data_IF_694875915024
#
_entry.id   IF_694875915024
#
_cell.length_a   1.000
_cell.length_b   1.000
_cell.length_c   1.000
_cell.angle_alpha   90.00
_cell.angle_beta   90.00
_cell.angle_gamma   90.00
#
_symmetry.space_group_name_H-M   'P 1'
#
loop_
_entity.id
_entity.type
_entity.pdbx_description
1 polymer ?
#
# COMPACT_ATOMS: atom_id res chain seq x y z
N UNK A 1 -7.65 0.45 76.05
CA UNK A 1 -7.53 1.77 75.30
C UNK A 1 -6.35 1.89 75.23
N UNK A 2 -4.93 1.76 75.88
CA UNK A 2 -4.08 1.99 75.15
C UNK A 2 -3.60 1.72 73.97
N UNK A 3 -3.73 0.28 73.34
CA UNK A 3 -3.78 -0.48 72.51
C UNK A 3 -4.04 -0.18 70.63
N UNK A 4 -5.64 0.58 71.08
CA UNK A 4 -6.59 1.13 69.79
C UNK A 4 -5.52 2.41 69.56
N UNK A 5 -4.77 3.06 70.32
CA UNK A 5 -5.11 4.27 69.29
C UNK A 5 -3.67 4.10 68.84
N UNK A 6 -2.62 2.96 69.21
CA UNK A 6 -1.41 3.16 68.36
C UNK A 6 -1.71 2.61 67.46
N UNK A 7 -2.40 1.40 66.86
CA UNK A 7 -3.30 0.89 65.69
C UNK A 7 -3.90 1.86 64.66
N UNK A 8 -4.94 2.67 65.35
CA UNK A 8 -4.93 3.74 64.48
C UNK A 8 -4.26 5.12 64.16
N UNK A 9 -3.10 5.02 64.85
CA UNK A 9 -2.13 5.72 64.51
C UNK A 9 -1.19 5.68 63.25
N UNK A 10 -0.90 4.28 63.30
CA UNK A 10 0.05 3.65 62.52
C UNK A 10 -0.96 3.72 61.13
N UNK A 11 -1.89 3.30 61.09
CA UNK A 11 -2.99 3.21 59.83
C UNK A 11 -3.41 4.08 59.26
N UNK A 12 -3.23 5.79 59.95
CA UNK A 12 -3.41 6.79 59.25
C UNK A 12 -2.05 7.24 58.71
N UNK A 13 -0.88 6.79 59.47
CA UNK A 13 0.65 7.07 59.19
C UNK A 13 0.85 6.40 57.45
N UNK A 14 0.65 5.19 57.55
CA UNK A 14 0.55 4.56 56.00
C UNK A 14 -0.66 5.10 55.02
N UNK A 15 -1.62 5.31 55.18
CA UNK A 15 -2.21 6.05 54.86
C UNK A 15 -2.05 7.25 53.81
N UNK A 16 -1.42 8.55 54.71
CA UNK A 16 -0.79 9.39 54.51
C UNK A 16 0.63 9.64 53.60
N UNK A 17 1.34 8.50 53.94
CA UNK A 17 2.45 8.50 53.61
C UNK A 17 2.39 8.17 51.90
N UNK A 18 1.45 7.21 51.57
CA UNK A 18 0.86 6.32 50.12
C UNK A 18 -0.13 7.91 49.47
N UNK A 19 -0.68 8.30 50.27
CA UNK A 19 -1.14 10.18 49.47
C UNK A 19 -0.30 10.47 49.28
N UNK A 20 0.80 10.82 49.95
CA UNK A 20 1.66 12.03 49.90
C UNK A 20 2.51 11.41 48.58
N UNK A 21 2.69 10.12 49.06
CA UNK A 21 3.73 9.91 47.13
C UNK A 21 3.32 9.52 45.86
N UNK A 22 1.93 9.20 45.96
CA UNK A 22 1.02 8.92 45.16
C UNK A 22 0.72 10.57 44.04
N UNK A 23 0.70 11.19 44.84
CA UNK A 23 0.78 12.86 44.39
C UNK A 23 1.63 13.90 44.50
N UNK A 24 2.95 13.11 44.58
CA UNK A 24 4.33 13.55 44.27
C UNK A 24 4.72 13.16 43.23
N UNK A 25 4.27 11.61 42.46
CA UNK A 25 4.47 11.10 41.58
C UNK A 25 3.86 11.45 40.51
N UNK A 26 2.65 12.24 40.78
CA UNK A 26 1.46 12.55 39.89
C UNK A 26 1.78 13.70 39.43
N UNK A 27 2.30 14.38 40.13
CA UNK A 27 3.19 16.12 40.07
C UNK A 27 4.29 15.69 39.35
N UNK A 28 5.03 15.22 39.64
CA UNK A 28 6.26 14.77 38.87
C UNK A 28 5.78 14.05 37.26
N UNK A 29 5.12 13.29 36.97
CA UNK A 29 4.24 12.90 35.88
C UNK A 29 3.97 14.06 35.25
N UNK A 30 3.34 15.03 35.27
CA UNK A 30 2.79 15.97 35.22
C UNK A 30 3.72 17.18 34.50
N UNK A 31 4.95 17.29 35.26
CA UNK A 31 5.99 17.95 34.78
C UNK A 31 6.65 17.28 34.17
N UNK A 32 7.02 16.19 34.01
CA UNK A 32 7.92 14.96 32.50
C UNK A 32 7.10 15.45 31.36
N UNK A 33 5.29 15.41 30.81
CA UNK A 33 4.96 15.60 30.56
C UNK A 33 4.56 16.93 29.74
N UNK A 34 4.72 17.89 30.47
CA UNK A 34 4.82 19.47 30.07
C UNK A 34 6.29 19.67 29.11
N UNK A 35 7.55 18.93 30.07
CA UNK A 35 8.83 19.17 29.87
C UNK A 35 8.76 18.84 28.31
N UNK A 36 8.37 17.55 27.83
CA UNK A 36 8.41 16.68 26.89
C UNK A 36 7.25 17.57 25.91
N UNK A 37 6.11 17.62 25.83
CA UNK A 37 5.77 18.75 24.98
C UNK A 37 6.36 19.79 24.68
N UNK A 38 6.99 20.21 25.63
CA UNK A 38 7.13 21.75 24.56
C UNK A 38 8.85 21.63 24.23
N UNK A 39 9.52 20.32 24.45
CA UNK A 39 10.39 19.70 23.81
C UNK A 39 10.53 19.52 22.54
N UNK A 40 9.01 18.74 21.94
CA UNK A 40 8.76 18.07 21.29
C UNK A 40 7.75 19.34 19.93
N UNK A 41 7.99 20.75 20.57
CA UNK A 41 7.76 21.80 19.66
C UNK A 41 8.92 22.46 19.27
N UNK A 42 10.09 22.26 19.62
CA UNK A 42 11.78 22.96 19.11
C UNK A 42 12.11 21.77 17.67
N UNK A 43 12.82 22.11 17.71
CA UNK A 43 13.80 21.27 16.46
C UNK A 43 14.48 20.33 16.95
N UNK A 44 15.26 19.56 16.28
CA UNK A 44 16.07 18.18 16.04
C UNK A 44 16.93 17.88 17.47
N UNK A 45 17.49 19.35 17.95
CA UNK A 45 18.82 19.42 18.80
C UNK A 45 17.66 19.15 20.40
N UNK A 46 16.22 18.64 20.30
CA UNK A 46 15.15 18.19 21.34
C UNK A 46 15.82 17.01 21.51
N UNK A 47 15.98 15.88 20.23
CA UNK A 47 15.46 15.00 20.63
C UNK A 47 16.60 14.30 20.94
N UNK A 48 17.94 14.03 21.62
CA UNK A 48 18.69 13.84 22.94
C UNK A 48 17.99 13.87 24.22
N UNK A 49 17.38 14.94 24.18
CA UNK A 49 16.50 14.57 25.67
C UNK A 49 15.03 14.09 26.03
N UNK A 50 14.66 13.85 24.57
CA UNK A 50 13.21 13.38 24.45
C UNK A 50 13.55 11.79 24.18
N UNK A 51 14.58 11.22 23.69
CA UNK A 51 15.30 9.61 23.74
C UNK A 51 15.25 9.32 25.54
N UNK A 52 16.23 10.16 26.05
CA UNK A 52 16.30 10.15 27.73
C UNK A 52 14.64 9.32 28.24
N UNK A 53 13.25 9.73 27.74
CA UNK A 53 12.50 9.56 28.50
C UNK A 53 11.51 8.53 27.53
N UNK A 54 12.24 7.48 26.89
CA UNK A 54 12.19 6.62 26.35
C UNK A 54 12.14 4.77 26.87
N UNK A 55 12.80 5.20 28.34
CA UNK A 55 12.78 4.20 28.94
C UNK A 55 12.45 4.64 30.59
N UNK A 56 11.23 5.54 30.29
CA UNK A 56 10.82 6.00 32.10
C UNK A 56 10.19 4.73 32.30
N UNK A 57 9.37 4.85 33.30
CA UNK A 57 8.87 3.49 33.49
C UNK A 57 7.57 3.63 33.58
N UNK A 58 6.99 4.66 33.69
CA UNK A 58 5.33 5.44 32.89
C UNK A 58 5.68 5.19 31.86
N UNK A 59 4.44 4.29 31.30
CA UNK A 59 4.21 4.65 29.89
C UNK A 59 3.28 5.70 28.88
N UNK A 60 2.72 6.55 29.97
CA UNK A 60 2.34 7.74 29.13
C UNK A 60 3.29 8.84 29.01
N UNK A 61 4.88 8.27 29.57
CA UNK A 61 5.70 9.07 29.79
C UNK A 61 6.58 8.96 28.00
N UNK A 62 6.52 7.59 28.22
CA UNK A 62 7.36 7.23 27.00
C UNK A 62 6.35 7.66 25.83
N UNK A 63 4.93 7.34 25.78
CA UNK A 63 4.35 7.49 24.58
C UNK A 63 4.30 9.26 23.93
N UNK A 64 4.19 9.80 25.09
CA UNK A 64 4.58 11.41 24.64
C UNK A 64 5.27 11.94 24.01
N UNK A 65 7.01 11.25 24.96
CA UNK A 65 7.87 11.41 24.26
C UNK A 65 8.76 10.87 22.80
N UNK A 66 7.68 9.55 22.33
CA UNK A 66 7.54 9.03 20.91
C UNK A 66 6.70 9.99 20.26
N UNK A 67 5.59 10.28 20.57
CA UNK A 67 4.69 11.21 20.00
C UNK A 67 5.51 12.89 19.77
N UNK A 68 5.99 13.08 20.51
CA UNK A 68 6.93 14.40 20.73
C UNK A 68 8.17 14.00 19.19
N UNK A 69 8.95 12.77 19.61
CA UNK A 69 10.03 12.47 18.80
C UNK A 69 9.27 12.28 16.72
N UNK A 70 7.78 11.87 16.79
CA UNK A 70 7.58 11.50 15.40
C UNK A 70 7.13 12.97 14.73
N UNK A 71 6.42 14.08 15.62
CA UNK A 71 6.56 15.71 15.18
C UNK A 71 7.58 16.17 15.05
N UNK A 72 8.73 16.00 15.65
CA UNK A 72 9.86 16.69 14.95
C UNK A 72 10.47 15.86 13.87
N UNK A 73 10.44 14.75 13.26
CA UNK A 73 9.86 13.80 12.23
C UNK A 73 11.22 14.23 11.29
N UNK A 74 12.40 14.20 12.00
CA UNK A 74 14.12 14.57 11.21
C UNK A 74 14.40 13.57 11.03
N UNK A 75 15.79 13.55 10.11
CA UNK A 75 16.59 11.56 10.47
C UNK A 75 17.34 11.97 11.63
N UNK A 76 17.30 12.64 12.75
CA UNK A 76 17.77 12.12 14.36
C UNK A 76 16.62 11.38 14.79
N UNK A 77 15.61 11.52 14.25
CA UNK A 77 14.31 10.94 14.64
C UNK A 77 14.16 9.17 14.46
N UNK A 78 14.89 8.89 13.97
CA UNK A 78 15.23 7.80 13.27
C UNK A 78 15.59 6.43 14.48
N UNK A 79 16.49 6.95 14.94
CA UNK A 79 17.44 5.83 15.97
C UNK A 79 16.61 5.74 17.18
N UNK A 80 15.74 6.74 18.00
CA UNK A 80 15.23 7.04 18.93
C UNK A 80 13.84 6.04 18.58
N UNK A 81 13.27 6.36 17.22
CA UNK A 81 12.10 5.48 17.37
C UNK A 81 12.25 4.13 16.96
N UNK A 82 13.42 3.66 16.12
CA UNK A 82 13.95 2.31 16.20
C UNK A 82 13.81 1.36 17.54
N UNK A 83 14.35 2.50 18.65
CA UNK A 83 14.33 2.34 20.13
C UNK A 83 13.05 1.84 20.76
N UNK A 84 12.24 2.46 20.27
CA UNK A 84 11.00 2.70 20.25
C UNK A 84 9.50 1.43 20.16
N UNK A 85 10.24 0.66 19.11
CA UNK A 85 9.63 -0.60 18.25
C UNK A 85 10.22 -1.78 19.67
N UNK A 86 10.52 -1.53 20.19
CA UNK A 86 11.06 -2.61 21.25
C UNK A 86 10.26 -2.23 23.10
N UNK A 87 9.71 -1.27 22.75
CA UNK A 87 8.86 -0.71 24.27
C UNK A 87 7.74 -2.24 24.08
N UNK A 88 7.55 -2.20 25.82
CA UNK A 88 6.62 -3.20 25.78
C UNK A 88 4.97 -2.71 25.91
N UNK A 89 4.78 -2.23 25.63
CA UNK A 89 3.14 -1.12 24.86
C UNK A 89 3.06 -1.56 23.68
N UNK A 90 1.98 -1.96 22.95
CA UNK A 90 1.78 -1.93 21.39
C UNK A 90 1.66 -0.91 20.92
N UNK A 91 0.69 0.34 21.58
CA UNK A 91 0.06 1.44 21.12
C UNK A 91 1.88 2.48 20.99
N UNK A 92 2.85 2.28 22.06
CA UNK A 92 3.75 3.39 21.84
C UNK A 92 4.67 2.44 20.72
N UNK A 93 4.87 0.81 20.18
CA UNK A 93 5.37 0.25 18.87
C UNK A 93 4.56 1.12 17.69
N UNK A 94 3.57 0.91 17.79
CA UNK A 94 2.61 1.28 16.91
C UNK A 94 3.08 2.76 16.13
N UNK A 95 3.23 3.55 17.28
CA UNK A 95 3.44 5.09 16.75
C UNK A 95 5.17 5.45 16.44
N UNK A 96 5.23 4.42 17.20
CA UNK A 96 7.01 4.51 16.36
C UNK A 96 6.75 4.04 14.93
N UNK A 97 6.54 2.74 14.71
CA UNK A 97 5.99 2.63 13.13
C UNK A 97 5.64 3.33 12.27
N UNK A 98 4.32 4.63 12.81
CA UNK A 98 3.90 5.66 12.09
C UNK A 98 5.13 6.63 11.79
N UNK A 99 5.80 6.65 12.79
CA UNK A 99 6.98 7.81 12.86
C UNK A 99 7.74 7.33 11.68
N UNK A 100 8.44 5.98 11.92
CA UNK A 100 9.36 5.68 10.50
C UNK A 100 8.42 5.81 9.49
N UNK A 101 7.84 5.29 9.23
CA UNK A 101 6.92 5.41 8.21
C UNK A 101 6.27 7.02 7.42
N UNK A 102 6.15 7.84 8.30
CA UNK A 102 5.89 9.54 7.81
C UNK A 102 7.16 9.85 7.79
N UNK A 103 8.36 9.09 8.25
CA UNK A 103 9.92 9.96 7.67
C UNK A 103 9.92 9.43 6.08
N UNK A 104 9.47 8.42 5.83
CA UNK A 104 9.88 8.16 4.12
C UNK A 104 8.89 8.92 3.44
N UNK A 105 7.40 8.81 4.14
CA UNK A 105 6.48 9.24 3.18
C UNK A 105 5.43 10.17 4.24
N UNK A 106 6.35 11.54 4.30
CA UNK A 106 5.41 12.18 4.57
C UNK A 106 3.76 12.80 4.22
N UNK A 107 3.32 13.10 5.77
CA UNK A 107 2.10 12.91 5.34
C UNK A 107 0.88 11.91 5.59
N UNK A 108 1.62 11.01 6.05
CA UNK A 108 1.21 9.08 6.34
C UNK A 108 0.45 9.54 7.89
N UNK A 109 0.91 10.48 8.67
CA UNK A 109 0.61 11.14 9.90
C UNK A 109 -0.29 12.39 9.45
N UNK A 110 -1.36 12.39 10.15
CA UNK A 110 -2.07 13.71 9.85
C UNK A 110 -1.47 14.73 11.07
N UNK A 111 -1.54 15.65 11.23
CA UNK A 111 -1.02 16.66 11.97
C UNK A 111 -2.19 17.05 12.80
N UNK A 112 -2.53 16.38 13.91
CA UNK A 112 -3.54 16.40 15.18
C UNK A 112 -3.61 15.36 15.87
N UNK A 113 -2.96 14.57 15.90
CA UNK A 113 -2.70 13.25 16.97
C UNK A 113 -3.60 12.69 17.45
N UNK A 114 -4.66 12.59 16.57
CA UNK A 114 -5.88 11.22 16.25
C UNK A 114 -4.84 10.55 15.50
N UNK A 115 -4.26 9.52 16.24
CA UNK A 115 -3.88 7.93 14.87
C UNK A 115 -4.65 7.71 14.01
N UNK A 116 -4.54 7.29 12.73
CA UNK A 116 -4.99 6.44 12.09
C UNK A 116 -5.61 5.43 12.56
N UNK A 117 -5.24 5.10 13.52
CA UNK A 117 -5.11 3.81 14.46
C UNK A 117 -6.50 3.64 14.76
N UNK A 118 -7.28 5.11 15.29
CA UNK A 118 -8.65 4.66 15.65
C UNK A 118 -9.90 4.92 14.58
N UNK A 119 -9.61 5.13 13.19
CA UNK A 119 -10.17 5.15 11.51
C UNK A 119 -9.94 3.76 11.32
N UNK A 120 -8.91 3.25 11.55
CA UNK A 120 -8.42 2.11 11.19
C UNK A 120 -9.33 0.85 11.56
N UNK A 121 -9.66 0.75 12.63
CA UNK A 121 -10.77 -0.50 12.96
C UNK A 121 -12.27 -0.48 11.93
N UNK A 122 -12.49 0.62 11.45
CA UNK A 122 -13.59 1.57 11.28
C UNK A 122 -13.09 1.28 9.70
N UNK A 123 -12.45 1.25 8.66
CA UNK A 123 -11.75 1.21 7.69
C UNK A 123 -11.61 -0.28 7.18
N UNK A 124 -11.03 -1.46 8.68
CA UNK A 124 -11.14 -2.12 7.72
C UNK A 124 -12.76 -3.02 7.28
N UNK A 125 -13.57 -2.41 7.38
CA UNK A 125 -14.68 -2.84 7.32
C UNK A 125 -15.13 -2.15 5.41
N UNK A 126 -14.77 -0.75 5.36
CA UNK A 126 -14.61 -0.13 4.22
C UNK A 126 -14.02 0.05 3.37
N UNK A 127 -12.43 -0.42 3.47
CA UNK A 127 -11.70 -0.51 2.74
C UNK A 127 -11.35 -1.52 1.90
N UNK A 128 -12.30 -2.58 2.19
CA UNK A 128 -12.48 -3.86 0.84
C UNK A 128 -12.31 -3.57 -0.31
N UNK A 129 -12.62 -2.16 -0.82
CA UNK A 129 -12.97 -1.92 -2.09
C UNK A 129 -12.35 -1.11 -2.44
N UNK A 130 -11.19 -0.40 -1.89
CA UNK A 130 -10.55 1.09 -2.31
C UNK A 130 -9.29 1.29 -2.39
N UNK A 131 -8.56 1.20 -3.19
CA UNK A 131 -6.72 1.61 -3.73
C UNK A 131 -6.14 1.27 -2.41
N UNK A 132 -5.24 0.14 -2.18
CA UNK A 132 -4.85 -0.53 -1.26
C UNK A 132 -3.01 -0.17 -1.30
N UNK A 133 -3.06 0.64 -3.28
CA UNK A 133 -1.52 0.50 -3.47
C UNK A 133 -1.21 2.20 -3.83
N UNK A 134 -2.04 2.84 -3.12
CA UNK A 134 -2.29 4.25 -3.20
C UNK A 134 -0.54 4.64 -2.11
N UNK A 135 -0.66 3.94 -0.66
CA UNK A 135 0.25 4.68 -0.20
C UNK A 135 2.01 4.08 0.11
N UNK A 136 2.81 4.26 -1.28
CA UNK A 136 3.86 3.32 -1.06
C UNK A 136 4.98 4.54 -1.47
N UNK A 137 5.90 4.23 -0.88
CA UNK A 137 7.63 4.82 -1.09
C UNK A 137 7.69 4.84 -2.47
N UNK A 138 8.24 5.96 -3.23
CA UNK A 138 8.48 5.91 -4.75
C UNK A 138 9.81 4.81 -5.00
N UNK A 139 10.38 4.89 -5.91
CA UNK A 139 10.96 3.54 -6.17
C UNK A 139 12.54 4.24 -5.78
N UNK A 140 12.81 5.60 -5.82
CA UNK A 140 13.72 5.70 -5.72
C UNK A 140 13.94 6.53 -4.12
N UNK A 141 13.76 6.06 -3.53
CA UNK A 141 13.74 6.32 -1.94
C UNK A 141 14.09 5.15 -1.06
N UNK A 142 15.25 4.98 -0.77
CA UNK A 142 16.24 4.34 0.10
C UNK A 142 15.74 4.23 1.12
N UNK A 143 15.10 3.22 1.70
CA UNK A 143 15.31 3.64 3.14
C UNK A 143 15.87 2.58 3.84
N UNK A 144 16.52 3.30 5.24
CA UNK A 144 17.75 2.26 5.95
C UNK A 144 17.10 1.40 6.60
N UNK A 145 18.65 0.22 6.08
CA UNK A 145 18.07 -1.73 6.77
C UNK A 145 17.61 -1.49 8.00
N UNK A 146 18.18 -0.76 8.92
CA UNK A 146 17.85 -1.06 10.55
C UNK A 146 16.43 -0.69 10.74
N UNK A 147 15.54 0.18 10.01
CA UNK A 147 14.20 0.39 10.05
C UNK A 147 13.25 -0.83 9.66
N UNK A 148 13.70 -1.46 8.03
CA UNK A 148 13.13 -2.50 8.25
C UNK A 148 13.32 -3.76 9.09
N UNK A 149 14.70 -3.87 9.53
CA UNK A 149 14.95 -4.96 10.51
C UNK A 149 13.70 -4.55 11.72
N UNK A 150 13.61 -3.10 11.86
CA UNK A 150 13.02 -3.14 13.73
C UNK A 150 11.36 -3.56 13.10
N UNK A 151 10.87 -3.46 11.63
CA UNK A 151 9.45 -3.64 11.31
C UNK A 151 9.64 -5.15 11.22
N UNK A 152 10.43 -5.32 10.88
CA UNK A 152 10.32 -7.09 10.63
C UNK A 152 10.20 -8.02 11.80
N UNK A 153 11.17 -7.67 12.56
CA UNK A 153 10.78 -7.92 14.38
C UNK A 153 9.80 -7.66 14.97
N UNK A 154 8.95 -6.80 14.77
CA UNK A 154 7.68 -6.39 15.10
C UNK A 154 6.46 -6.70 14.30
N UNK A 155 6.82 -7.29 13.28
CA UNK A 155 5.94 -8.68 12.49
C UNK A 155 6.10 -10.15 13.22
N UNK A 156 7.19 -10.02 13.94
CA UNK A 156 7.42 -11.82 14.24
C UNK A 156 6.63 -11.49 15.99
N UNK A 157 6.82 -10.42 16.56
CA UNK A 157 7.07 -10.87 17.75
C UNK A 157 6.30 -9.35 18.72
N UNK A 158 5.87 -8.34 17.82
CA UNK A 158 5.03 -6.85 18.43
C UNK A 158 3.71 -7.37 19.52
N UNK A 159 3.89 -6.73 20.39
CA UNK A 159 3.07 -6.79 21.78
C UNK A 159 1.80 -7.16 21.34
N UNK A 160 1.32 -6.85 20.41
CA UNK A 160 -0.46 -7.06 20.33
C UNK A 160 -0.44 -7.44 19.04
N UNK A 161 -1.12 -8.20 18.14
CA UNK A 161 -1.92 -8.40 17.09
C UNK A 161 -2.05 -7.04 16.09
N UNK A 162 -2.66 -5.93 16.69
CA UNK A 162 -2.83 -5.07 15.67
C UNK A 162 -1.46 -4.44 15.76
N UNK A 163 -0.36 -4.50 16.81
CA UNK A 163 1.09 -4.18 16.35
C UNK A 163 1.59 -4.69 15.33
N UNK A 164 1.46 -6.02 15.03
CA UNK A 164 1.40 -7.05 14.19
C UNK A 164 1.59 -6.46 12.36
N UNK A 165 0.10 -6.07 12.76
CA UNK A 165 -0.60 -6.09 11.21
C UNK A 165 -0.33 -4.95 10.58
N UNK A 166 -0.16 -3.40 12.08
CA UNK A 166 0.71 -2.10 11.46
C UNK A 166 1.98 -2.37 10.43
N UNK A 167 2.52 -3.41 11.58
CA UNK A 167 4.44 -3.18 11.06
C UNK A 167 4.38 -3.93 9.92
N UNK A 168 3.13 -5.35 9.59
CA UNK A 168 3.18 -5.78 8.03
C UNK A 168 2.75 -4.73 6.96
N UNK A 169 2.10 -4.01 7.80
CA UNK A 169 1.36 -3.20 6.45
C UNK A 169 2.74 -1.91 6.43
N UNK A 170 3.07 -1.82 7.36
CA UNK A 170 5.03 -0.62 6.92
C UNK A 170 5.53 -0.88 5.98
N UNK A 171 6.05 -2.27 6.62
CA UNK A 171 6.83 -3.00 5.37
C UNK A 171 6.34 -3.65 4.10
N UNK A 172 5.34 -3.25 3.47
CA UNK A 172 4.21 -3.45 2.50
C UNK A 172 4.96 -1.86 2.08
N UNK A 173 4.16 -1.14 2.72
CA UNK A 173 4.44 0.73 2.62
C UNK A 173 6.12 1.42 2.05
N UNK A 174 6.79 0.91 2.84
CA UNK A 174 8.42 1.18 2.40
C UNK A 174 9.01 -0.29 1.50
N UNK A 175 8.40 -0.77 1.37
CA UNK A 175 8.89 -1.71 0.00
C UNK A 175 10.12 -2.36 0.55
N UNK A 176 9.72 -2.99 1.75
CA UNK A 176 10.99 -3.71 2.51
C UNK A 176 11.28 -4.86 2.33
N UNK A 177 11.91 -5.27 1.32
CA UNK A 177 12.38 -6.76 1.19
C UNK A 177 12.71 -7.37 2.21
N UNK A 178 13.59 -7.48 2.83
CA UNK A 178 14.65 -7.81 4.20
C UNK A 178 13.20 -8.18 5.36
N UNK A 179 12.01 -7.51 4.78
CA UNK A 179 10.92 -8.16 5.87
C UNK A 179 10.31 -9.28 5.11
N UNK A 180 10.66 -9.81 3.96
CA UNK A 180 9.60 -10.74 3.55
C UNK A 180 10.12 -12.32 4.41
N UNK A 181 10.51 -12.61 4.70
CA UNK A 181 11.13 -13.73 5.96
C UNK A 181 9.76 -13.34 6.93
N UNK A 182 9.99 -12.39 7.71
CA UNK A 182 8.84 -11.98 8.59
C UNK A 182 7.00 -12.12 8.31
N UNK A 183 7.27 -11.93 6.67
CA UNK A 183 5.89 -11.52 6.60
C UNK A 183 5.62 -13.03 5.87
N UNK A 184 5.75 -13.64 5.31
CA UNK A 184 6.15 -15.40 5.02
C UNK A 184 5.74 -16.02 6.02
N UNK A 185 5.82 -15.97 7.27
CA UNK A 185 5.91 -16.94 8.48
C UNK A 185 4.92 -16.05 9.23
N UNK A 186 4.29 -14.87 9.20
CA UNK A 186 2.72 -14.22 9.21
C UNK A 186 1.70 -14.91 8.26
N UNK A 187 2.26 -14.95 7.27
CA UNK A 187 1.09 -15.95 6.54
C UNK A 187 0.70 -17.10 7.25
N UNK A 188 1.18 -18.03 7.98
CA UNK A 188 0.75 -19.12 9.20
C UNK A 188 0.09 -18.61 10.10
N UNK A 189 0.00 -17.28 10.43
CA UNK A 189 -1.06 -17.03 11.55
C UNK A 189 -2.45 -17.38 11.67
N UNK A 190 -3.23 -17.21 12.85
CA UNK A 190 -4.74 -17.57 12.77
C UNK A 190 -5.60 -16.40 13.02
N UNK A 191 -4.66 -15.36 12.68
CA UNK A 191 -5.14 -14.13 12.68
C UNK A 191 -5.78 -13.52 11.22
N UNK A 192 -6.80 -13.54 11.36
CA UNK A 192 -6.69 -13.25 9.54
C UNK A 192 -6.35 -11.57 9.22
N UNK A 193 -6.65 -10.86 9.99
CA UNK A 193 -5.74 -9.03 9.66
C UNK A 193 -4.46 -9.32 9.58
N UNK A 194 -3.70 -9.89 10.29
CA UNK A 194 -2.10 -9.89 10.10
C UNK A 194 -2.05 -10.49 8.34
N UNK A 195 -2.85 -11.59 8.28
CA UNK A 195 -2.39 -12.92 7.55
C UNK A 195 -2.76 -11.89 5.75
N UNK A 196 -4.21 -11.18 6.19
CA UNK A 196 -4.29 -9.96 5.04
C UNK A 196 -3.62 -9.09 5.05
N UNK A 197 -2.78 -8.16 5.84
CA UNK A 197 -1.99 -7.26 5.87
C UNK A 197 -0.49 -7.37 5.41
N UNK A 198 -0.03 -9.14 5.86
CA UNK A 198 1.07 -9.32 5.23
C UNK A 198 1.10 -9.71 3.53
N UNK A 199 -0.32 -10.50 3.10
CA UNK A 199 -0.18 -10.52 1.69
C UNK A 199 -0.20 -9.08 0.88
N UNK A 200 -1.16 -8.07 1.54
CA UNK A 200 -1.14 -6.92 1.27
C UNK A 200 0.56 -6.37 1.10
N UNK A 201 1.45 -6.78 1.89
CA UNK A 201 2.72 -6.12 2.28
C UNK A 201 3.47 -6.75 0.95
N UNK A 202 3.38 -7.79 0.69
CA UNK A 202 4.18 -8.61 -0.49
C UNK A 202 3.89 -8.39 -1.49
N UNK A 203 2.59 -8.05 -1.70
CA UNK A 203 1.97 -7.43 -3.18
C UNK A 203 2.97 -6.22 -3.56
N UNK A 204 3.03 -5.35 -2.67
CA UNK A 204 3.36 -4.05 -2.88
C UNK A 204 5.19 -4.40 -2.62
N UNK A 205 5.57 -5.09 -1.97
CA UNK A 205 7.22 -5.39 -2.19
C UNK A 205 7.43 -6.28 -3.68
N UNK A 206 6.43 -6.78 -4.23
CA UNK A 206 6.11 -7.36 -5.82
C UNK A 206 7.56 -8.29 -5.85
N UNK A 207 7.88 -9.22 -4.86
CA UNK A 207 8.94 -9.90 -4.72
C UNK A 207 8.24 -11.54 -5.30
N UNK A 208 8.74 -12.15 -6.61
CA UNK A 208 8.04 -13.46 -6.68
C UNK A 208 8.11 -14.60 -6.30
N UNK A 209 9.45 -14.59 -5.08
CA UNK A 209 10.35 -15.88 -4.09
C UNK A 209 9.46 -16.31 -3.07
N UNK A 210 8.28 -14.83 -2.81
CA UNK A 210 7.31 -15.09 -1.71
C UNK A 210 6.41 -16.31 -2.46
N UNK A 211 6.30 -16.00 -3.27
CA UNK A 211 4.83 -16.94 -4.45
C UNK A 211 4.43 -18.53 -3.56
N UNK A 212 5.56 -19.31 -3.03
CA UNK A 212 5.09 -20.48 -2.85
C UNK A 212 4.83 -20.26 -1.66
N UNK A 213 5.19 -19.28 -0.83
CA UNK A 213 3.98 -19.31 0.70
C UNK A 213 3.18 -18.79 0.48
N UNK A 214 2.66 -17.98 -0.25
CA UNK A 214 1.64 -17.57 -1.07
C UNK A 214 0.60 -18.60 -1.64
N UNK A 215 0.87 -19.50 -2.23
CA UNK A 215 0.08 -20.58 -3.03
C UNK A 215 -0.41 -21.48 -2.02
N UNK A 216 0.20 -21.59 -0.74
CA UNK A 216 -0.84 -22.30 0.53
C UNK A 216 -2.12 -21.65 0.83
N UNK A 217 -2.44 -20.54 0.68
CA UNK A 217 -3.75 -19.89 0.82
C UNK A 217 -4.69 -19.83 0.01
N UNK A 218 -4.19 -20.30 -1.44
CA UNK A 218 -5.09 -19.98 -2.37
C UNK A 218 -6.43 -21.26 -2.33
N UNK A 219 -6.35 -22.16 -1.06
CA UNK A 219 -7.40 -22.88 -1.14
C UNK A 219 -7.62 -22.57 0.44
N UNK A 220 -7.45 -21.36 1.16
CA UNK A 220 -8.18 -20.70 2.20
C UNK A 220 -9.21 -20.95 2.80
N UNK A 221 -10.11 -21.71 3.50
CA UNK A 221 -11.60 -21.81 3.81
C UNK A 221 -11.82 -20.67 4.31
N UNK A 222 -11.33 -19.15 4.88
CA UNK A 222 -11.94 -17.71 5.02
C UNK A 222 -11.52 -17.23 3.07
N UNK A 223 -12.37 -16.71 2.69
CA UNK A 223 -12.67 -16.67 0.97
C UNK A 223 -12.29 -14.83 1.20
N UNK A 224 -11.84 -14.13 2.15
CA UNK A 224 -11.33 -13.14 1.94
C UNK A 224 -9.77 -13.16 1.86
N UNK A 225 -8.78 -14.49 2.73
CA UNK A 225 -7.60 -15.06 2.86
C UNK A 225 -7.30 -15.77 1.39
N UNK A 226 -8.74 -16.32 1.23
CA UNK A 226 -8.35 -17.40 -0.72
C UNK A 226 -7.76 -15.99 -1.46
N UNK A 227 -9.14 -14.85 -1.66
CA UNK A 227 -9.07 -13.95 -2.81
C UNK A 227 -8.40 -12.95 -2.83
N UNK A 228 -7.10 -12.69 -1.55
CA UNK A 228 -5.66 -11.60 -1.56
C UNK A 228 -4.87 -12.93 -1.79
N UNK A 229 -5.15 -13.73 -1.75
CA UNK A 229 -3.86 -14.98 -1.70
C UNK A 229 -3.84 -15.38 -3.27
N UNK A 230 -5.12 -15.37 -3.67
CA UNK A 230 -4.86 -15.56 -5.53
C UNK A 230 -4.46 -14.78 -6.06
N UNK A 231 -5.17 -13.34 -5.97
CA UNK A 231 -4.96 -12.16 -5.91
C UNK A 231 -3.22 -11.59 -6.41
N UNK A 232 -2.62 -12.06 -5.06
CA UNK A 232 -1.55 -11.76 -4.76
C UNK A 232 -0.46 -12.66 -5.92
N UNK A 233 -0.87 -13.75 -6.08
CA UNK A 233 -0.51 -14.23 -7.20
C UNK A 233 -0.39 -14.27 -8.49
N UNK A 234 -1.16 -13.76 -9.00
CA UNK A 234 -1.25 -12.93 -9.83
C UNK A 234 -0.58 -11.91 -10.15
N UNK A 235 -0.46 -11.09 -9.31
CA UNK A 235 0.52 -9.64 -9.36
C UNK A 235 1.92 -10.48 -8.86
N UNK A 236 2.03 -11.15 -8.44
CA UNK A 236 3.44 -11.78 -8.30
C UNK A 236 4.12 -12.69 -9.76
N UNK A 237 2.88 -12.57 -10.73
CA UNK A 237 3.16 -13.39 -11.71
C UNK A 237 3.61 -15.24 -11.43
N UNK A 238 3.30 -15.76 -10.81
CA UNK A 238 3.15 -16.96 -9.93
C UNK A 238 2.92 -18.08 -10.83
N UNK A 239 3.73 -18.54 -11.95
CA UNK A 239 3.05 -19.49 -13.07
C UNK A 239 2.55 -20.80 -12.26
N UNK A 240 3.33 -21.44 -11.43
CA UNK A 240 3.35 -22.32 -10.76
C UNK A 240 1.88 -22.48 -9.54
N UNK A 241 1.35 -21.69 -9.42
CA UNK A 241 -0.03 -21.77 -9.20
C UNK A 241 -1.07 -21.46 -9.91
N UNK A 242 -0.94 -22.04 -11.59
CA UNK A 242 -1.70 -21.58 -11.91
C UNK A 242 -2.58 -22.87 -12.17
N UNK A 243 -2.31 -23.92 -11.70
CA UNK A 243 -3.23 -24.96 -11.94
C UNK A 243 -4.12 -25.46 -10.58
N UNK A 244 -3.76 -24.65 -9.53
CA UNK A 244 -4.33 -24.46 -8.97
C UNK A 244 -5.60 -23.31 -8.87
N UNK A 245 -5.06 -22.25 -9.02
CA UNK A 245 -6.20 -20.57 -9.64
C UNK A 245 -7.08 -21.62 -10.87
N UNK A 246 -7.22 -23.00 -11.83
CA UNK A 246 -7.59 -23.41 -12.52
C UNK A 246 -9.17 -23.62 -11.91
N UNK A 247 -8.69 -24.57 -10.55
CA UNK A 247 -9.72 -25.61 -10.18
C UNK A 247 -10.28 -24.46 -9.69
N UNK A 248 -10.12 -23.35 -8.64
CA UNK A 248 -11.23 -22.58 -8.33
C UNK A 248 -11.87 -21.61 -9.44
N UNK A 249 -11.44 -21.31 -10.43
CA UNK A 249 -12.07 -20.89 -12.12
C UNK A 249 -13.37 -21.82 -11.84
N UNK A 250 -13.19 -23.42 -11.78
CA UNK A 250 -13.63 -24.21 -12.75
C UNK A 250 -14.56 -24.98 -11.51
N UNK A 251 -14.79 -24.43 -9.87
CA UNK A 251 -15.71 -24.88 -9.44
C UNK A 251 -16.23 -23.85 -8.54
N UNK A 252 -18.00 -24.21 -8.02
CA UNK A 252 -18.61 -23.37 -7.38
C UNK A 252 -18.02 -22.52 -6.33
N UNK A 253 -17.52 -21.20 -6.39
CA UNK A 253 -17.39 -20.51 -5.34
C UNK A 253 -18.30 -19.71 -4.85
N UNK A 254 -17.88 -18.48 -4.16
CA UNK A 254 -18.27 -17.00 -3.73
C UNK A 254 -18.24 -16.31 -5.30
N UNK A 255 -19.22 -15.16 -5.90
CA UNK A 255 -18.45 -14.83 -7.03
C UNK A 255 -17.33 -13.79 -6.87
N UNK A 256 -17.11 -13.36 -5.50
CA UNK A 256 -15.67 -12.54 -5.35
C UNK A 256 -14.25 -13.36 -5.59
N UNK A 257 -14.47 -14.94 -4.95
CA UNK A 257 -13.32 -15.55 -5.53
C UNK A 257 -13.35 -15.75 -6.86
N UNK A 258 -14.28 -16.18 -7.45
CA UNK A 258 -14.41 -16.81 -8.86
C UNK A 258 -13.52 -15.44 -9.90
N UNK A 259 -14.23 -14.31 -9.48
CA UNK A 259 -14.12 -12.92 -10.38
C UNK A 259 -12.17 -12.66 -10.25
N UNK A 260 -11.76 -12.95 -8.80
CA UNK A 260 -10.44 -12.99 -8.69
C UNK A 260 -9.84 -14.36 -9.21
N UNK A 261 -9.73 -15.12 -9.46
CA UNK A 261 -9.53 -16.14 -9.84
C UNK A 261 -8.93 -16.28 -11.15
N UNK A 262 -9.99 -15.52 -12.06
CA UNK A 262 -10.24 -15.16 -13.39
C UNK A 262 -9.52 -14.13 -13.96
N UNK A 263 -9.42 -12.90 -13.08
CA UNK A 263 -8.45 -11.68 -13.14
C UNK A 263 -6.97 -11.99 -13.06
N UNK A 264 -6.76 -12.95 -11.79
CA UNK A 264 -5.34 -13.72 -11.69
C UNK A 264 -4.68 -14.47 -13.19
N UNK A 265 -6.03 -15.59 -13.44
CA UNK A 265 -5.54 -15.97 -14.55
C UNK A 265 -5.22 -14.96 -16.11
N UNK A 266 -5.50 -13.73 -16.08
CA UNK A 266 -5.43 -13.16 -17.12
C UNK A 266 -4.11 -11.77 -16.80
N UNK A 267 -3.63 -12.33 -15.38
CA UNK A 267 -2.23 -11.61 -15.15
C UNK A 267 -1.09 -12.33 -15.74
N UNK A 268 -1.40 -13.65 -15.32
CA UNK A 268 -0.72 -14.83 -15.90
C UNK A 268 -0.17 -14.91 -17.13
N UNK A 269 -1.26 -15.13 -18.03
CA UNK A 269 -1.72 -14.79 -19.26
C UNK A 269 -0.83 -16.22 -20.00
N UNK A 270 -1.19 -17.27 -19.06
CA UNK A 270 -0.48 -19.03 -19.75
C UNK A 270 -1.30 -18.90 -21.11
N UNK A 271 -0.50 -19.49 -22.20
CA UNK A 271 -2.04 -19.93 -23.59
C UNK A 271 -2.45 -21.26 -23.23
N UNK A 272 -2.65 -22.17 -22.59
CA UNK A 272 -3.42 -23.06 -21.79
C UNK A 272 -4.73 -22.36 -21.44
N UNK A 273 -4.81 -20.99 -20.86
CA UNK A 273 -5.69 -20.32 -19.81
C UNK A 273 -6.10 -19.71 -21.12
N UNK A 274 -6.30 -19.87 -22.67
CA UNK A 274 -7.18 -18.89 -23.76
C UNK A 274 -8.26 -19.60 -23.79
N UNK A 275 -8.81 -20.85 -23.70
CA UNK A 275 -10.31 -21.88 -23.36
C UNK A 275 -11.05 -21.04 -22.47
N UNK A 276 -10.30 -20.68 -21.28
CA UNK A 276 -11.06 -20.30 -20.09
C UNK A 276 -11.88 -18.71 -20.39
N UNK A 277 -10.51 -18.07 -20.90
CA UNK A 277 -11.28 -16.67 -21.18
C UNK A 277 -12.33 -16.90 -22.38
N UNK A 278 -11.70 -17.06 -23.44
CA UNK A 278 -13.36 -17.21 -24.28
C UNK A 278 -14.53 -18.19 -24.06
N UNK A 279 -14.69 -18.52 -22.98
CA UNK A 279 -16.01 -18.95 -22.16
C UNK A 279 -16.22 -17.83 -21.49
N UNK A 280 -15.89 -17.20 -21.10
CA UNK A 280 -16.18 -15.93 -20.14
C UNK A 280 -16.29 -14.90 -20.99
N UNK A 281 -15.79 -14.88 -22.12
CA UNK A 281 -15.93 -13.25 -22.53
C UNK A 281 -17.15 -12.83 -22.92
N UNK A 282 -18.46 -13.46 -23.05
CA UNK A 282 -19.78 -13.15 -22.93
C UNK A 282 -20.71 -13.66 -21.79
N UNK A 283 -19.60 -13.38 -20.51
CA UNK A 283 -20.57 -13.55 -18.92
C UNK A 283 -21.47 -12.24 -19.07
N UNK A 284 -22.70 -12.48 -18.28
CA UNK A 284 -24.04 -12.00 -17.50
C UNK A 284 -23.08 -10.77 -17.07
N UNK A 285 -21.79 -11.39 -15.94
CA UNK A 285 -20.97 -10.49 -15.29
C UNK A 285 -19.82 -9.59 -15.66
N UNK A 286 -19.90 -7.98 -15.84
CA UNK A 286 -18.87 -7.62 -16.49
C UNK A 286 -17.62 -7.53 -15.90
N UNK A 287 -17.61 -7.80 -14.26
CA UNK A 287 -16.06 -7.98 -14.50
C UNK A 287 -15.06 -9.33 -14.77
N UNK A 288 -16.01 -10.38 -15.04
CA UNK A 288 -15.89 -11.72 -15.73
C UNK A 288 -15.44 -11.64 -17.07
N UNK A 289 -16.33 -10.66 -17.66
CA UNK A 289 -15.96 -9.95 -18.91
C UNK A 289 -14.45 -8.90 -19.41
N UNK A 290 -14.57 -8.47 -18.35
CA UNK A 290 -13.39 -7.57 -17.88
C UNK A 290 -11.97 -8.78 -17.99
N UNK A 291 -12.28 -9.46 -17.39
CA UNK A 291 -10.85 -10.18 -17.19
C UNK A 291 -10.34 -11.26 -18.40
N UNK A 292 -11.80 -11.52 -18.98
CA UNK A 292 -11.36 -12.77 -20.15
C UNK A 292 -10.59 -11.93 -20.59
N UNK A 293 -11.55 -10.21 -21.45
CA UNK A 293 -11.00 -9.95 -22.69
C UNK A 293 -9.57 -8.97 -22.03
N UNK A 294 -8.95 -9.21 -20.85
CA UNK A 294 -7.77 -8.41 -20.47
C UNK A 294 -6.73 -9.68 -20.32
N UNK A 295 -7.46 -11.01 -20.11
CA UNK A 295 -6.60 -12.24 -20.42
C UNK A 295 -6.02 -12.46 -21.96
N UNK A 296 -7.38 -12.30 -23.23
CA UNK A 296 -7.04 -12.56 -23.99
C UNK A 296 -6.34 -11.67 -24.95
N UNK A 297 -6.35 -10.01 -24.31
CA UNK A 297 -5.29 -9.36 -24.83
C UNK A 297 -3.73 -9.30 -24.59
N UNK A 298 -3.52 -10.22 -23.27
CA UNK A 298 -2.28 -10.31 -23.04
C UNK A 298 -1.69 -11.66 -23.34
N UNK A 299 -2.39 -12.65 -24.04
CA UNK A 299 -2.03 -13.43 -24.90
C UNK A 299 -0.93 -12.86 -26.07
N UNK A 300 -1.84 -12.01 -27.02
CA UNK A 300 -1.59 -11.49 -27.96
C UNK A 300 -1.25 -12.67 -28.92
N UNK A 301 -2.55 -13.54 -29.02
CA UNK A 301 -3.11 -14.28 -30.07
C UNK A 301 -3.73 -13.60 -30.91
N UNK A 302 -3.40 -13.68 -32.48
CA UNK A 302 -4.05 -12.83 -33.07
C UNK A 302 -5.46 -13.27 -33.95
N UNK A 303 -5.19 -14.73 -33.31
CA UNK A 303 -6.91 -14.94 -33.57
C UNK A 303 -7.71 -14.20 -32.77
N UNK A 304 -7.78 -13.74 -32.04
CA UNK A 304 -8.51 -13.05 -30.90
C UNK A 304 -8.37 -11.82 -31.14
N UNK A 305 -7.81 -10.91 -32.30
CA UNK A 305 -8.58 -10.19 -32.38
C UNK A 305 -9.92 -9.54 -33.38
N UNK A 306 -10.46 -10.68 -33.91
CA UNK A 306 -12.11 -10.40 -33.96
C UNK A 306 -13.19 -10.30 -32.29
N UNK A 307 -12.46 -10.87 -31.74
CA UNK A 307 -13.49 -10.89 -30.29
C UNK A 307 -12.89 -9.63 -29.93
N UNK A 308 -11.73 -9.11 -29.68
CA UNK A 308 -11.09 -7.95 -29.08
C UNK A 308 -12.15 -7.17 -29.66
N UNK A 309 -12.00 -6.90 -31.29
CA UNK A 309 -12.61 -5.84 -32.06
C UNK A 309 -14.05 -5.32 -31.81
N UNK A 310 -14.71 -6.97 -31.78
CA UNK A 310 -16.07 -7.10 -31.52
C UNK A 310 -16.73 -6.65 -30.06
N UNK A 311 -15.89 -6.62 -29.29
CA UNK A 311 -16.06 -6.29 -27.25
C UNK A 311 -15.46 -5.02 -27.90
N UNK A 312 -15.23 -4.43 -28.04
CA UNK A 312 -14.80 -3.04 -28.03
C UNK A 312 -15.84 -2.37 -28.77
N UNK A 313 -16.24 -2.53 -29.77
CA UNK A 313 -17.24 -2.12 -30.54
C UNK A 313 -18.86 -2.33 -29.78
N UNK A 314 -18.68 -3.00 -29.25
CA UNK A 314 -20.55 -3.33 -28.58
C UNK A 314 -20.32 -3.62 -27.24
N UNK A 315 -19.27 -3.53 -26.51
CA UNK A 315 -19.42 -3.74 -25.19
C UNK A 315 -19.85 -2.47 -24.68
N UNK A 316 -21.34 -2.54 -23.45
CA UNK A 316 -21.57 -1.39 -22.90
C UNK A 316 -21.38 -0.72 -21.39
N UNK A 317 -20.70 -1.72 -20.49
CA UNK A 317 -20.19 -1.92 -19.21
C UNK A 317 -18.45 -1.02 -20.00
N UNK A 318 -18.21 -0.09 -19.17
CA UNK A 318 -16.63 0.70 -19.17
C UNK A 318 -15.96 -0.33 -19.26
N UNK A 319 -15.60 -1.16 -17.98
CA UNK A 319 -14.21 -2.09 -17.61
C UNK A 319 -14.00 -3.15 -18.69
N UNK A 320 -15.15 -3.56 -18.97
CA UNK A 320 -14.68 -4.55 -19.97
C UNK A 320 -14.38 -4.40 -21.90
N UNK A 321 -15.09 -2.69 -21.54
CA UNK A 321 -14.89 -1.61 -22.81
C UNK A 321 -13.45 -1.46 -23.21
N UNK A 322 -12.82 -1.23 -21.21
CA UNK A 322 -11.48 -0.55 -21.65
C UNK A 322 -10.51 -1.87 -21.58
N UNK A 323 -10.76 -3.14 -21.33
CA UNK A 323 -10.21 -4.57 -21.21
C UNK A 323 -10.07 -4.67 -22.68
N UNK A 324 -11.39 -4.69 -23.32
CA UNK A 324 -11.05 -4.95 -24.89
C UNK A 324 -9.93 -3.50 -26.03
N UNK A 325 -10.03 -2.75 -25.59
CA UNK A 325 -9.32 -1.64 -25.64
C UNK A 325 -7.90 -1.90 -25.75
N UNK A 326 -7.37 -2.25 -24.09
CA UNK A 326 -6.43 -2.53 -23.99
C UNK A 326 -5.60 -3.85 -24.80
N UNK A 327 -6.52 -4.90 -25.33
CA UNK A 327 -6.01 -6.02 -25.83
C UNK A 327 -5.70 -5.84 -27.74
N UNK A 328 -6.43 -4.55 -28.03
CA UNK A 328 -6.29 -3.87 -29.06
C UNK A 328 -4.82 -3.52 -29.41
N UNK A 329 -4.41 -2.62 -28.52
CA UNK A 329 -3.49 -1.69 -28.18
C UNK A 329 -2.02 -3.08 -28.21
N UNK A 330 -2.55 -4.11 -27.21
CA UNK A 330 -1.34 -4.99 -27.20
C UNK A 330 -1.19 -5.54 -28.25
N UNK A 331 -2.25 -5.85 -29.22
CA UNK A 331 -2.06 -6.58 -31.00
C UNK A 331 -1.39 -5.25 -31.46
N UNK A 332 -0.88 -4.44 -31.02
CA UNK A 332 -0.87 -3.07 -32.34
C UNK A 332 -1.51 -1.87 -32.58
N UNK A 333 -2.66 -1.93 -32.08
CA UNK A 333 -3.31 -0.82 -32.18
C UNK A 333 -2.91 0.87 -31.56
N UNK A 334 -1.96 1.00 -31.89
CA UNK A 334 -1.18 1.99 -31.44
C UNK A 334 -1.69 3.78 -31.94
N UNK A 335 -2.82 3.91 -32.73
CA UNK A 335 -2.90 5.29 -33.15
C UNK A 335 -4.14 5.79 -32.02
N UNK A 336 -3.83 7.18 -32.00
CA UNK A 336 -4.68 8.36 -31.17
C UNK A 336 -5.26 8.89 -32.02
N UNK A 337 -6.30 8.38 -32.56
CA UNK A 337 -7.51 8.97 -33.19
C UNK A 337 -8.82 9.21 -32.21
N UNK A 338 -9.89 9.77 -32.48
CA UNK A 338 -10.40 10.26 -31.60
C UNK A 338 -11.45 8.56 -31.11
N UNK A 339 -11.93 7.41 -31.78
CA UNK A 339 -12.26 6.34 -31.50
C UNK A 339 -11.49 5.33 -31.94
N UNK A 340 -9.97 5.90 -31.36
CA UNK A 340 -9.00 4.44 -31.64
C UNK A 340 -9.05 3.62 -29.78
N UNK A 341 -8.94 2.89 -29.73
CA UNK A 341 -8.67 1.80 -28.71
C UNK A 341 -7.74 2.97 -28.06
N UNK A 342 -6.51 3.32 -28.40
CA UNK A 342 -5.19 3.59 -27.35
C UNK A 342 -5.94 5.37 -27.02
N UNK A 343 -6.78 6.04 -27.74
CA UNK A 343 -7.55 7.42 -27.40
C UNK A 343 -8.25 6.76 -26.28
N UNK A 344 -9.19 5.39 -26.39
CA UNK A 344 -10.02 5.57 -25.42
C UNK A 344 -9.53 5.05 -24.36
N UNK A 345 -8.80 4.43 -24.22
CA UNK A 345 -8.13 4.44 -22.61
C UNK A 345 -7.28 5.78 -21.74
N UNK A 346 -7.27 6.79 -22.45
CA UNK A 346 -6.65 7.77 -22.29
C UNK A 346 -7.86 8.79 -21.93
N UNK A 347 -8.59 8.73 -22.77
CA UNK A 347 -9.98 9.03 -21.85
C UNK A 347 -10.90 8.89 -21.03
N UNK A 348 -9.96 7.36 -20.43
CA UNK A 348 -10.84 6.70 -19.37
C UNK A 348 -10.19 7.28 -18.09
N UNK A 349 -9.11 7.80 -18.18
CA UNK A 349 -8.39 8.96 -17.39
C UNK A 349 -9.13 9.86 -16.87
N UNK A 350 -9.99 10.58 -17.76
CA UNK A 350 -10.79 11.58 -17.05
C UNK A 350 -12.20 11.00 -16.22
N UNK A 351 -12.66 9.70 -16.28
CA UNK A 351 -13.66 9.07 -15.95
C UNK A 351 -13.71 8.50 -14.18
N UNK A 352 -13.87 8.94 -13.53
CA UNK A 352 -14.42 8.15 -11.89
C UNK A 352 -14.56 7.25 -11.86
N UNK A 353 -15.10 6.38 -12.74
CA UNK A 353 -14.75 4.94 -12.79
C UNK A 353 -14.32 4.23 -13.62
N UNK A 354 -13.74 5.02 -14.28
CA UNK A 354 -12.57 4.06 -15.09
C UNK A 354 -11.36 4.63 -14.98
N UNK A 355 -10.71 5.50 -14.15
CA UNK A 355 -9.27 5.92 -14.01
C UNK A 355 -8.71 5.22 -13.47
N UNK A 356 -9.12 4.45 -12.76
CA UNK A 356 -7.66 3.23 -11.90
C UNK A 356 -7.51 2.25 -13.14
N UNK A 357 -8.27 1.33 -13.79
CA UNK A 357 -8.69 0.71 -15.12
C UNK A 357 -7.45 0.89 -15.84
N UNK A 358 -8.10 2.59 -16.50
CA UNK A 358 -7.08 3.04 -17.47
C UNK A 358 -5.22 3.55 -17.32
N UNK A 359 -5.68 3.62 -16.06
CA UNK A 359 -4.26 3.78 -15.42
C UNK A 359 -3.37 2.72 -15.57
N UNK A 360 -3.50 1.65 -15.06
CA UNK A 360 -2.95 0.08 -15.10
C UNK A 360 -2.72 -0.08 -16.21
N UNK A 361 -3.81 -0.19 -17.08
CA UNK A 361 -3.05 -0.67 -18.39
C UNK A 361 -2.59 0.37 -19.85
N UNK A 362 -2.65 1.51 -19.12
CA UNK A 362 -1.33 2.95 -19.96
C UNK A 362 -0.09 2.41 -19.36
N UNK A 363 -0.24 2.22 -18.00
CA UNK A 363 1.17 2.05 -17.33
C UNK A 363 2.12 0.42 -17.98
N UNK A 364 0.99 -0.57 -17.73
CA UNK A 364 1.53 -1.65 -18.74
C UNK A 364 2.02 -1.56 -19.97
N UNK A 365 1.10 -0.88 -20.87
CA UNK A 365 1.38 -0.80 -22.19
C UNK A 365 2.72 0.45 -22.72
N UNK A 366 2.92 1.35 -21.65
CA UNK A 366 4.28 2.41 -21.81
C UNK A 366 5.02 1.26 -21.65
N UNK A 367 5.50 0.02 -21.34
CA UNK A 367 6.76 -0.38 -21.22
C UNK A 367 7.15 -0.68 -23.03
N UNK A 368 6.22 -0.58 -24.22
CA UNK A 368 6.50 -0.69 -25.14
C UNK A 368 6.68 1.03 -26.28
N UNK A 369 7.74 1.09 -26.59
CA UNK A 369 8.33 2.54 -27.17
C UNK A 369 7.56 2.97 -28.05
N UNK A 370 6.58 2.07 -28.94
CA UNK A 370 5.82 2.69 -29.84
C UNK A 370 4.36 3.39 -29.28
N UNK A 371 3.67 2.67 -28.09
CA UNK A 371 2.79 3.05 -27.47
C UNK A 371 3.28 4.22 -26.72
N UNK A 372 4.18 4.49 -26.21
CA UNK A 372 5.25 5.97 -25.91
C UNK A 372 5.06 6.68 -26.34
N UNK A 373 5.59 6.62 -27.78
CA UNK A 373 5.52 7.82 -28.98
C UNK A 373 4.17 8.26 -29.40
N UNK A 374 3.29 7.16 -29.55
CA UNK A 374 2.10 7.57 -29.74
C UNK A 374 1.51 8.58 -29.16
N UNK A 375 1.66 8.11 -27.58
CA UNK A 375 1.00 9.11 -26.55
C UNK A 375 1.88 10.79 -26.09
N UNK A 376 2.90 10.89 -27.15
CA UNK A 376 3.77 12.29 -26.36
C UNK A 376 2.79 13.17 -27.17
N UNK A 377 2.47 13.00 -28.39
CA UNK A 377 1.49 14.09 -28.23
C UNK A 377 0.32 14.63 -28.00
N UNK A 378 -0.03 13.52 -27.25
CA UNK A 378 -1.17 14.28 -26.00
C UNK A 378 -0.94 14.74 -24.65
N UNK A 379 0.59 14.75 -24.54
CA UNK A 379 0.72 15.24 -23.32
C UNK A 379 0.45 16.90 -23.29
N UNK A 380 1.01 17.20 -24.28
CA UNK A 380 0.49 19.00 -24.33
C UNK A 380 -1.03 19.25 -25.09
N UNK A 381 -1.94 18.19 -25.43
CA UNK A 381 -3.26 18.96 -25.39
C UNK A 381 -4.78 18.28 -24.85
N UNK A 382 -4.24 17.59 -23.73
CA UNK A 382 -5.03 16.52 -23.07
C UNK A 382 -5.51 17.51 -21.71
N UNK A 383 -6.61 16.75 -21.23
CA UNK A 383 -6.78 17.84 -20.11
C UNK A 383 -5.89 17.19 -19.02
N UNK A 384 -6.39 18.24 -17.83
CA UNK A 384 -5.70 18.03 -16.58
C UNK A 384 -5.33 16.38 -16.04
N UNK A 385 -6.23 15.57 -16.06
CA UNK A 385 -6.12 14.22 -15.60
C UNK A 385 -5.58 12.91 -16.77
N UNK A 386 -5.70 13.94 -17.68
CA UNK A 386 -5.03 12.79 -18.48
C UNK A 386 -3.05 13.22 -18.72
N UNK A 387 -3.31 14.31 -18.69
CA UNK A 387 -1.83 14.85 -18.13
C UNK A 387 -1.39 14.15 -17.13
N UNK A 388 -1.50 14.16 -15.80
CA UNK A 388 -1.50 13.94 -14.57
C UNK A 388 -1.24 12.13 -14.39
N UNK A 389 -2.16 11.57 -15.59
CA UNK A 389 -2.31 10.00 -15.83
C UNK A 389 -1.02 9.40 -16.44
N UNK A 390 -0.90 10.48 -17.58
CA UNK A 390 -0.08 9.88 -18.71
C UNK A 390 2.04 10.36 -17.86
N UNK A 391 1.42 11.44 -17.36
CA UNK A 391 3.01 11.48 -16.62
C UNK A 391 3.58 10.32 -15.69
N UNK A 392 2.64 9.70 -14.91
CA UNK A 392 2.70 8.90 -13.89
C UNK A 392 2.90 7.21 -14.67
N UNK A 393 2.02 7.38 -16.04
CA UNK A 393 2.55 6.70 -16.68
C UNK A 393 3.59 6.14 -17.81
N UNK A 394 4.34 6.87 -17.98
CA UNK A 394 5.34 7.34 -19.42
C UNK A 394 6.87 7.21 -18.06
N UNK A 395 6.37 7.92 -16.85
CA UNK A 395 7.82 8.36 -16.49
C UNK A 395 9.03 7.08 -16.02
N UNK A 396 8.28 5.60 -15.39
CA UNK A 396 8.75 4.51 -15.45
C UNK A 396 9.40 3.94 -16.38
N UNK A 397 9.15 4.23 -17.60
CA UNK A 397 9.66 3.67 -19.15
C UNK A 397 10.54 4.57 -19.52
N UNK A 398 10.41 6.09 -19.18
CA UNK A 398 11.20 7.08 -19.91
C UNK A 398 12.51 6.58 -21.04
N UNK A 399 12.30 7.40 -21.60
CA UNK A 399 13.42 7.21 -22.80
C UNK A 399 13.71 8.77 -23.46
N UNK A 400 14.90 9.18 -23.82
CA UNK A 400 15.27 10.48 -24.33
C UNK A 400 13.71 11.41 -24.73
N UNK A 401 12.59 10.57 -25.53
CA UNK A 401 11.71 11.49 -26.36
C UNK A 401 10.60 11.92 -25.16
N UNK A 402 10.72 11.16 -24.18
CA UNK A 402 9.43 10.89 -23.10
C UNK A 402 9.99 12.02 -22.14
N UNK A 403 11.12 12.12 -21.73
CA UNK A 403 12.08 12.73 -20.88
C UNK A 403 12.22 14.11 -21.33
N UNK A 404 12.29 14.37 -22.12
CA UNK A 404 11.99 15.69 -23.05
C UNK A 404 10.87 16.14 -23.27
N UNK A 405 9.63 15.69 -23.35
CA UNK A 405 8.29 15.87 -23.22
C UNK A 405 7.90 16.08 -21.90
N UNK A 406 8.43 14.93 -21.02
CA UNK A 406 8.19 15.61 -19.70
C UNK A 406 8.30 16.67 -19.03
N UNK A 407 10.07 17.02 -19.59
CA UNK A 407 10.46 17.94 -19.17
C UNK A 407 9.65 19.39 -19.56
N UNK A 408 8.92 19.15 -20.68
CA UNK A 408 8.12 20.78 -21.51
C UNK A 408 7.05 21.05 -20.31
N UNK A 409 6.56 19.86 -19.85
CA UNK A 409 5.27 19.69 -18.79
C UNK A 409 5.38 20.35 -17.53
N UNK A 410 6.88 20.71 -17.13
CA UNK A 410 7.24 21.26 -15.87
C UNK A 410 7.02 23.11 -16.18
N UNK A 411 6.58 23.87 -17.22
CA UNK A 411 5.91 24.72 -17.42
C UNK A 411 4.86 24.90 -18.07
N UNK A 412 3.78 23.71 -17.19
CA UNK A 412 2.27 23.68 -17.54
C UNK A 412 1.74 24.99 -16.65
N UNK A 413 1.28 25.18 -17.30
CA UNK A 413 0.11 26.48 -16.67
C UNK A 413 -0.38 26.23 -15.58
N UNK A 414 -1.05 24.70 -15.82
CA UNK A 414 -1.50 23.74 -14.19
C UNK A 414 -0.50 23.53 -13.30
N UNK A 415 -0.61 23.80 -11.81
CA UNK A 415 0.67 24.03 -11.18
C UNK A 415 0.72 22.77 -10.98
N UNK A 416 -0.59 21.66 -10.63
CA UNK A 416 -0.25 20.18 -10.17
C UNK A 416 0.46 19.17 -11.16
N UNK A 417 -0.14 19.89 -12.33
CA UNK A 417 0.71 18.98 -13.62
C UNK A 417 2.09 19.44 -13.80
N UNK A 418 2.61 21.02 -13.47
CA UNK A 418 3.76 21.24 -13.29
C UNK A 418 5.07 20.63 -12.46
N UNK A 419 4.05 20.71 -11.12
CA UNK A 419 4.31 19.61 -9.78
C UNK A 419 4.97 18.61 -10.41
N UNK A 420 3.82 17.65 -10.52
CA UNK A 420 3.65 16.06 -11.11
C UNK A 420 5.32 15.72 -11.90
N UNK A 421 5.36 16.90 -12.92
CA UNK A 421 6.39 16.76 -13.83
C UNK A 421 7.69 16.83 -13.34
N UNK A 422 7.93 17.74 -12.33
CA UNK A 422 8.97 18.24 -11.82
C UNK A 422 9.34 17.28 -10.86
N UNK A 423 8.69 16.39 -10.39
CA UNK A 423 8.92 15.52 -9.52
C UNK A 423 9.40 14.48 -9.98
N UNK A 424 9.03 13.75 -11.31
CA UNK A 424 8.95 12.45 -11.84
C UNK A 424 10.86 12.67 -12.52
N UNK A 425 11.20 13.88 -13.21
CA UNK A 425 12.30 14.37 -13.39
C UNK A 425 13.47 14.37 -12.14
N UNK A 426 12.72 14.91 -10.83
CA UNK A 426 13.73 14.76 -10.01
C UNK A 426 14.11 12.88 -9.93
N UNK A 427 13.24 12.04 -9.80
CA UNK A 427 13.61 10.81 -9.43
C UNK A 427 14.67 10.38 -10.64
N UNK A 428 14.18 10.61 -11.87
CA UNK A 428 15.07 10.49 -13.53
C UNK A 428 16.58 10.60 -13.10
N UNK A 429 16.68 11.78 -12.19
CA UNK A 429 18.03 11.95 -11.92
C UNK A 429 18.85 11.14 -10.64
N UNK A 430 18.09 10.39 -10.20
CA UNK A 430 18.51 9.87 -9.40
C UNK A 430 18.23 7.93 -9.40
N UNK A 431 18.30 7.99 -10.37
CA UNK A 431 18.60 6.75 -10.80
C UNK A 431 19.84 6.60 -12.17
#
# INVERSE_FOLDING_TARGET
>A
MRFLLAVNVLIAACTLTVHAQDSTEYQSKKAKLAAIRDAGKRDSHAIPFLTGYLKDPDSDVRDEAVKSIVRIGTQYSLDPLIQATHDSNGSIQMRAVDGLVNFYLPGYVTTGGVTRTFTRVSRWVKDQFSNRNDDVVSTGVTVRPEVIEAIAALIDGGASMDCRSEAARAAGILRGHAALPALEKALQSKDTGLIFESLVAIQKIGDPSAGPSVALLANDFDAQVQAISIETLGILHNTDAAPQIRQVVNRPHGERVHRVALEALAMLALPEDRKIFLQYKNDKDPELRMAALEGLGRLRDPEDYPVLEGAFNNEKELKPRLAAAFGLVSEGKVDTNEFSPLRYLVNGLDLSKGNSASQAYLEELCRRQDVRKALLPLLAKGTKAEKLGLIHALAPNADSDTDAALSALTQDPDPEVSVAAARQQKIAKTR
#
